data_IF_825199378336
#
_entry.id   IF_825199378336
#
_cell.length_a   1.000
_cell.length_b   1.000
_cell.length_c   1.000
_cell.angle_alpha   90.00
_cell.angle_beta   90.00
_cell.angle_gamma   90.00
#
_symmetry.space_group_name_H-M   'P 1'
#
loop_
_entity.id
_entity.type
_entity.pdbx_description
1 polymer ?
#
# COMPACT_ATOMS: atom_id res chain seq x y z
N UNK A 1 -4.27 1.72 11.57
CA UNK A 1 -4.19 2.91 10.41
C UNK A 1 -3.14 2.83 9.87
N UNK A 2 -2.88 3.09 8.60
CA UNK A 2 -2.03 2.40 7.09
C UNK A 2 -0.87 3.10 7.73
N UNK A 3 0.37 2.67 7.92
CA UNK A 3 1.97 3.44 8.28
C UNK A 3 2.28 3.61 7.26
N UNK A 4 2.34 5.02 6.08
CA UNK A 4 3.23 5.14 5.38
C UNK A 4 4.45 4.69 4.42
N UNK A 5 5.46 4.42 5.36
CA UNK A 5 6.80 3.99 5.19
C UNK A 5 6.43 2.20 4.71
N UNK A 6 5.47 1.71 5.45
CA UNK A 6 5.26 0.51 5.25
C UNK A 6 4.84 0.09 4.13
N UNK A 7 3.56 1.07 3.97
CA UNK A 7 2.68 0.88 3.02
C UNK A 7 3.53 1.00 1.85
N UNK A 8 4.38 1.67 1.81
CA UNK A 8 5.08 2.18 0.20
C UNK A 8 6.27 0.74 0.19
N UNK A 9 6.56 0.07 0.88
CA UNK A 9 7.59 -1.58 1.81
C UNK A 9 6.56 -2.36 0.81
N UNK A 10 5.66 -2.29 0.70
CA UNK A 10 4.86 -3.41 0.77
C UNK A 10 3.79 -3.47 -0.56
N UNK A 11 3.79 -2.15 -0.99
CA UNK A 11 3.53 -2.11 -2.67
C UNK A 11 4.81 -2.35 -3.53
N UNK A 12 6.24 -2.56 -3.22
CA UNK A 12 7.12 -2.27 -3.40
C UNK A 12 7.84 -3.96 -3.52
N UNK A 13 6.98 -4.75 -2.45
CA UNK A 13 6.92 -6.15 -2.91
C UNK A 13 5.68 -7.05 -3.14
N UNK A 14 4.74 -6.26 -3.39
CA UNK A 14 3.54 -6.82 -4.35
C UNK A 14 3.42 -6.69 -5.46
N UNK A 15 4.52 -5.48 -6.33
CA UNK A 15 4.92 -5.31 -7.74
C UNK A 15 5.96 -6.52 -8.27
N UNK A 16 6.97 -6.42 -7.25
CA UNK A 16 8.12 -7.61 -7.47
C UNK A 16 7.43 -8.79 -7.58
N UNK A 17 7.03 -9.21 -6.59
CA UNK A 17 5.63 -10.61 -6.27
C UNK A 17 4.69 -11.14 -7.47
N UNK A 18 4.52 -9.77 -8.08
CA UNK A 18 3.86 -10.28 -9.42
C UNK A 18 4.89 -10.30 -10.75
N UNK A 19 6.20 -10.18 -10.69
CA UNK A 19 7.00 -9.58 -11.68
C UNK A 19 6.55 -8.51 -12.65
N UNK A 20 6.08 -7.44 -12.14
CA UNK A 20 5.79 -5.72 -12.91
C UNK A 20 7.50 -5.49 -12.93
N UNK A 21 7.84 -5.25 -14.31
CA UNK A 21 8.80 -4.18 -14.66
C UNK A 21 8.06 -2.66 -14.70
N UNK A 22 6.71 -2.61 -15.32
CA UNK A 22 6.37 -1.30 -15.92
C UNK A 22 4.71 -1.27 -15.47
N UNK A 23 4.12 -0.59 -15.42
CA UNK A 23 2.76 -0.33 -15.67
C UNK A 23 2.32 0.01 -16.77
N UNK A 24 1.13 0.01 -17.61
CA UNK A 24 0.99 1.31 -18.62
C UNK A 24 2.25 1.23 -19.60
N UNK A 25 3.38 0.92 -19.24
CA UNK A 25 4.97 1.70 -20.21
C UNK A 25 5.24 2.39 -18.64
N UNK A 26 4.77 2.46 -17.84
CA UNK A 26 5.65 3.15 -16.57
C UNK A 26 6.66 2.05 -15.95
N UNK A 27 8.20 2.78 -15.98
CA UNK A 27 8.53 2.16 -15.16
C UNK A 27 7.89 2.21 -13.28
N UNK A 28 8.27 0.84 -12.46
CA UNK A 28 8.04 0.49 -11.44
C UNK A 28 8.24 1.87 -10.22
N UNK A 29 9.60 1.89 -10.80
CA UNK A 29 10.15 3.22 -9.91
C UNK A 29 9.88 4.59 -10.16
N UNK A 30 9.32 5.06 -10.71
CA UNK A 30 8.33 6.27 -11.16
C UNK A 30 7.40 6.38 -10.73
N UNK A 31 6.50 4.74 -10.54
CA UNK A 31 5.31 4.83 -9.60
C UNK A 31 5.17 4.88 -8.34
N UNK A 32 6.76 4.26 -7.97
CA UNK A 32 6.87 3.93 -6.49
C UNK A 32 7.49 5.75 -6.15
N UNK A 33 8.23 6.28 -6.55
CA UNK A 33 8.58 8.07 -6.38
C UNK A 33 6.94 8.58 -6.69
N UNK A 34 5.92 8.55 -7.25
CA UNK A 34 4.64 8.92 -7.50
C UNK A 34 3.75 9.03 -5.99
N UNK A 35 4.10 7.67 -5.38
CA UNK A 35 3.71 6.52 -4.47
C UNK A 35 3.92 7.49 -3.08
N UNK A 36 4.96 7.26 -3.02
CA UNK A 36 5.93 8.37 -1.52
C UNK A 36 5.22 9.66 -2.23
N UNK A 37 5.35 10.35 -2.92
CA UNK A 37 4.90 11.68 -3.30
C UNK A 37 3.18 12.20 -2.60
N UNK A 38 2.86 11.23 -3.47
CA UNK A 38 1.15 11.54 -2.92
C UNK A 38 0.90 10.95 -1.23
N UNK A 39 1.17 10.18 -0.70
CA UNK A 39 1.32 9.67 0.41
C UNK A 39 1.62 9.97 1.41
N UNK A 40 3.12 11.00 1.21
CA UNK A 40 4.04 12.02 2.50
C UNK A 40 3.12 13.02 2.06
N UNK A 41 3.10 13.91 1.22
CA UNK A 41 2.44 15.22 1.06
C UNK A 41 1.35 15.35 0.90
N UNK A 42 0.16 14.29 1.49
CA UNK A 42 -0.95 14.83 1.38
C UNK A 42 -1.38 15.42 2.43
N UNK A 43 -1.90 17.31 2.17
CA UNK A 43 -2.34 18.11 3.13
C UNK A 43 -3.96 18.46 3.06
N UNK A 44 -4.55 18.54 4.01
CA UNK A 44 -5.70 18.99 3.92
C UNK A 44 -6.18 20.30 4.70
N UNK A 45 -6.67 20.98 4.63
CA UNK A 45 -7.15 21.92 5.06
C UNK A 45 -8.36 22.12 6.40
N UNK A 46 -8.35 23.09 7.14
CA UNK A 46 -9.49 22.99 8.12
C UNK A 46 -8.85 24.30 9.24
N UNK A 47 -10.06 24.79 9.14
CA UNK A 47 -10.45 26.54 9.83
C UNK A 47 -9.02 27.43 9.36
N UNK A 48 -8.64 27.46 8.26
CA UNK A 48 -7.90 28.12 7.42
C UNK A 48 -6.40 27.87 8.05
N UNK A 49 -6.35 26.72 8.37
CA UNK A 49 -5.02 26.04 8.54
C UNK A 49 -4.80 25.21 7.47
N UNK A 50 -3.64 24.60 7.64
CA UNK A 50 -3.22 23.97 6.40
C UNK A 50 -2.55 22.58 7.60
N UNK A 51 -2.83 21.65 7.57
CA UNK A 51 -2.38 20.11 8.46
C UNK A 51 -1.93 19.17 7.22
N UNK A 52 -0.77 18.27 7.42
CA UNK A 52 0.25 17.72 6.88
C UNK A 52 -0.34 16.13 7.41
N UNK A 53 -0.89 14.93 6.71
CA UNK A 53 -1.18 13.67 7.18
C UNK A 53 -0.04 13.13 6.62
N UNK A 54 0.23 12.51 8.37
CA UNK A 54 1.00 11.79 8.93
C UNK A 54 0.98 10.25 8.86
N UNK A 55 -0.13 9.71 8.62
CA UNK A 55 -0.62 7.98 9.11
C UNK A 55 -1.57 8.34 8.28
N UNK A 56 -1.79 7.05 7.23
CA UNK A 56 -2.77 6.92 6.32
C UNK A 56 -2.40 7.67 4.92
N UNK A 57 -3.19 7.87 4.41
CA UNK A 57 -3.68 8.40 2.67
C UNK A 57 -5.06 9.19 2.74
N UNK A 58 -4.89 10.39 1.88
CA UNK A 58 -6.27 11.24 1.43
C UNK A 58 -7.49 10.40 1.60
N UNK A 59 -8.30 10.32 2.27
CA UNK A 59 -10.06 9.24 2.60
C UNK A 59 -10.68 9.66 1.25
N UNK A 60 -11.33 8.67 0.69
CA UNK A 60 -11.46 8.69 -0.94
C UNK A 60 -10.77 8.59 -2.08
N UNK A 61 -9.38 8.61 -2.05
CA UNK A 61 -8.27 9.02 -2.91
C UNK A 61 -8.41 7.23 -2.97
N UNK A 62 -8.73 7.20 -4.44
CA UNK A 62 -8.55 5.55 -5.55
C UNK A 62 -7.00 5.21 -5.05
N UNK A 63 -6.40 5.64 -5.16
CA UNK A 63 -4.78 5.40 -4.51
C UNK A 63 -4.71 4.55 -3.04
N UNK A 64 -5.32 5.21 -2.43
CA UNK A 64 -5.18 5.00 -0.76
C UNK A 64 -5.94 3.50 -0.61
N UNK A 65 -7.30 3.56 -0.95
CA UNK A 65 -8.07 2.39 -1.16
C UNK A 65 -7.13 1.50 -2.04
N UNK A 66 -6.45 1.09 -2.78
CA UNK A 66 -5.89 0.46 -3.49
C UNK A 66 -4.58 0.22 -2.96
N UNK A 67 -3.76 0.65 -1.94
CA UNK A 67 -3.29 0.67 -1.01
C UNK A 67 -3.22 0.12 0.34
N UNK A 68 -4.49 0.00 0.66
CA UNK A 68 -5.01 -0.22 1.78
C UNK A 68 -5.25 -1.89 1.37
N UNK A 69 -5.81 -2.39 0.34
CA UNK A 69 -6.05 -3.64 -0.46
C UNK A 69 -4.74 -4.47 -0.61
N UNK A 70 -3.72 -3.77 -1.16
CA UNK A 70 -2.23 -4.20 -0.55
C UNK A 70 -1.86 -4.70 0.26
N UNK A 71 -1.83 -4.35 1.40
CA UNK A 71 -1.58 -3.70 2.78
C UNK A 71 -2.47 -5.13 3.42
N UNK A 72 -3.60 -5.19 3.36
CA UNK A 72 -4.51 -6.51 3.79
C UNK A 72 -3.72 -7.71 2.90
N UNK A 73 -3.35 -7.66 1.50
CA UNK A 73 -3.58 -8.73 1.09
C UNK A 73 -1.96 -8.95 1.87
N UNK A 74 -0.81 -8.75 2.31
CA UNK A 74 0.33 -8.65 2.98
C UNK A 74 -0.02 -9.26 4.26
N UNK A 75 -0.82 -8.50 4.69
CA UNK A 75 -1.23 -9.00 5.80
C UNK A 75 -1.98 -10.26 6.23
N UNK A 76 -2.82 -10.56 5.20
CA UNK A 76 -3.21 -11.79 5.03
C UNK A 76 -2.64 -12.84 4.59
N UNK A 77 -1.31 -12.78 3.99
CA UNK A 77 -0.32 -13.65 3.35
C UNK A 77 -0.02 -14.03 4.34
N UNK A 78 0.93 -13.04 5.31
CA UNK A 78 1.76 -13.45 6.48
C UNK A 78 0.66 -13.94 7.63
N UNK A 79 -0.33 -13.66 7.86
CA UNK A 79 -1.48 -14.41 8.66
C UNK A 79 -1.63 -15.99 8.58
N UNK A 80 -2.09 -16.31 6.94
CA UNK A 80 -1.81 -17.65 6.66
C UNK A 80 -1.08 -18.14 6.74
N UNK A 81 0.15 -17.94 6.16
CA UNK A 81 1.56 -18.54 5.85
C UNK A 81 1.87 -19.24 7.28
N UNK A 82 1.90 -17.91 8.26
CA UNK A 82 2.08 -18.12 10.20
C UNK A 82 1.25 -19.27 10.48
N UNK A 83 -0.18 -19.02 10.25
CA UNK A 83 -1.10 -19.91 11.08
C UNK A 83 -1.03 -21.42 10.29
N UNK A 84 -0.57 -21.55 8.85
CA UNK A 84 -0.47 -23.09 8.36
C UNK A 84 0.87 -23.93 8.28
N UNK A 85 0.56 -24.71 9.53
CA UNK A 85 1.78 -25.72 9.44
C UNK A 85 1.64 -26.84 8.37
N UNK A 86 2.95 -27.29 8.06
CA UNK A 86 2.48 -27.57 6.83
C UNK A 86 1.68 -28.52 6.45
N UNK A 87 1.10 -28.68 5.91
CA UNK A 87 -0.43 -29.70 5.42
C UNK A 87 -1.58 -29.32 6.16
N UNK A 88 -2.17 -28.16 6.57
CA UNK A 88 -4.09 -28.16 6.50
C UNK A 88 -3.94 -27.37 5.69
N UNK A 89 -4.85 -27.89 4.24
CA UNK A 89 -5.61 -27.25 3.37
C UNK A 89 -6.98 -26.81 4.10
N UNK A 90 -7.66 -25.57 4.49
CA UNK A 90 -8.78 -25.19 5.26
C UNK A 90 -9.27 -24.35 3.83
N UNK A 91 -10.52 -24.53 3.37
CA UNK A 91 -11.28 -23.75 2.42
C UNK A 91 -11.40 -24.77 1.26
N UNK A 92 -13.09 -25.36 0.57
CA UNK A 92 -14.04 -24.59 -0.13
C UNK A 92 -14.34 -23.42 0.18
#
# INVERSE_FOLDING_TARGET
MLPQDESLKILKEFLLEHHYEKVQGIPIGIILQLADLVLKETAFVDGNKFYRQIIGGAMGSPFTLTLANIFMWKWEKDAICGAIGPHEIYGR
#
